data_IF_906498584217
#
_entry.id   IF_906498584217
#
_cell.length_a   1.000
_cell.length_b   1.000
_cell.length_c   1.000
_cell.angle_alpha   90.00
_cell.angle_beta   90.00
_cell.angle_gamma   90.00
#
_symmetry.space_group_name_H-M   'P 1'
#
loop_
_entity.id
_entity.type
_entity.pdbx_description
1 polymer ?
#
# COMPACT_ATOMS: atom_id res chain seq x y z
N UNK A 1 8.03 -0.32 -0.55
CA UNK A 1 7.98 1.24 -0.30
C UNK A 1 7.33 2.04 0.72
N UNK A 2 6.52 1.29 1.43
CA UNK A 2 6.08 2.03 2.59
C UNK A 2 7.19 2.54 3.68
N UNK A 3 8.71 2.04 3.74
CA UNK A 3 9.27 2.69 4.79
C UNK A 3 10.16 3.74 3.65
N UNK A 4 10.67 3.00 2.48
CA UNK A 4 11.01 4.57 2.04
C UNK A 4 10.06 5.97 1.70
N UNK A 5 8.83 5.32 1.46
CA UNK A 5 8.17 6.78 1.53
C UNK A 5 8.39 7.80 2.63
N UNK A 6 8.29 7.11 3.53
CA UNK A 6 8.13 7.79 4.88
C UNK A 6 9.47 8.16 4.95
N UNK A 7 10.69 7.13 4.74
CA UNK A 7 12.01 8.18 4.75
C UNK A 7 12.73 9.62 4.20
N UNK A 8 11.85 9.54 2.89
CA UNK A 8 12.22 10.29 1.81
C UNK A 8 11.36 11.70 2.13
N UNK A 9 9.88 11.16 2.27
CA UNK A 9 8.43 12.36 2.84
C UNK A 9 8.63 13.37 4.50
N UNK A 10 9.48 12.29 5.33
CA UNK A 10 9.30 12.71 6.49
C UNK A 10 10.80 13.10 6.62
N UNK A 11 11.60 11.85 6.81
CA UNK A 11 13.02 12.26 7.43
C UNK A 11 13.81 13.11 6.39
N UNK A 12 14.03 13.32 5.37
CA UNK A 12 14.89 13.99 4.20
C UNK A 12 14.17 15.28 3.88
N UNK A 13 12.74 15.26 3.85
CA UNK A 13 11.68 17.15 3.35
C UNK A 13 11.17 16.95 4.35
N UNK A 14 10.67 17.01 5.89
CA UNK A 14 10.26 17.65 6.80
C UNK A 14 8.83 18.07 6.57
N UNK A 15 8.01 17.50 5.84
CA UNK A 15 7.27 17.71 4.98
C UNK A 15 5.76 18.05 5.51
N UNK A 16 5.15 16.43 6.53
CA UNK A 16 4.27 16.33 7.26
C UNK A 16 4.71 15.72 8.57
N UNK A 17 4.14 15.60 9.40
CA UNK A 17 4.08 14.87 10.47
C UNK A 17 3.04 13.32 9.94
N UNK A 18 2.28 12.79 9.08
CA UNK A 18 1.62 12.05 8.87
C UNK A 18 1.99 11.93 7.32
N UNK A 19 2.60 10.66 6.92
CA UNK A 19 2.68 10.18 5.56
C UNK A 19 2.03 8.69 5.96
N UNK A 20 1.78 7.61 4.96
CA UNK A 20 1.30 6.56 4.37
C UNK A 20 1.27 6.54 3.24
N UNK A 21 1.26 5.11 3.52
CA UNK A 21 1.15 4.19 1.88
C UNK A 21 0.00 3.54 1.71
N UNK A 22 -0.78 3.95 1.10
CA UNK A 22 -2.41 3.16 1.13
C UNK A 22 -2.68 2.16 -0.08
N UNK A 23 -2.65 0.93 -0.24
CA UNK A 23 -3.64 -0.10 -1.46
C UNK A 23 -4.78 0.29 -1.20
N UNK A 24 -5.67 -0.03 -2.12
CA UNK A 24 -6.98 0.41 -1.92
C UNK A 24 -7.70 -0.29 -3.40
N UNK A 25 -8.66 -0.82 -3.53
CA UNK A 25 -9.40 -1.67 -4.27
C UNK A 25 -10.39 -0.99 -4.40
N UNK A 26 -11.09 -0.84 -5.60
CA UNK A 26 -12.59 -0.20 -6.08
C UNK A 26 -13.29 -0.25 -7.18
N UNK A 27 -14.31 -0.96 -7.40
CA UNK A 27 -15.57 -1.34 -8.71
C UNK A 27 -16.45 -0.50 -8.72
N UNK A 28 -16.43 0.94 -9.08
CA UNK A 28 -17.89 1.63 -9.41
C UNK A 28 -18.36 1.28 -10.78
N UNK A 29 -17.82 0.59 -11.32
CA UNK A 29 -18.69 0.45 -12.58
C UNK A 29 -18.78 -1.19 -12.51
N UNK A 30 -18.27 -2.03 -11.97
CA UNK A 30 -18.30 -3.58 -11.80
C UNK A 30 -17.05 -3.97 -12.53
N UNK A 31 -16.20 -3.58 -12.95
CA UNK A 31 -14.57 -3.30 -13.19
C UNK A 31 -13.69 -3.14 -11.89
N UNK A 32 -13.36 -4.31 -11.71
CA UNK A 32 -11.90 -3.94 -10.22
C UNK A 32 -10.93 -3.53 -10.40
N UNK A 33 -10.68 -2.29 -9.69
CA UNK A 33 -9.40 -1.40 -10.17
C UNK A 33 -8.67 -1.69 -8.85
N UNK A 34 -7.32 -1.21 -8.83
CA UNK A 34 -6.80 -1.93 -7.59
C UNK A 34 -5.69 -0.55 -7.66
N UNK A 35 -5.08 0.00 -7.20
CA UNK A 35 -4.42 0.76 -6.82
C UNK A 35 -3.57 1.18 -5.28
N UNK A 36 -2.15 1.97 -5.66
CA UNK A 36 -1.66 2.92 -4.64
C UNK A 36 -1.98 4.07 -4.33
N UNK A 37 -1.66 4.81 -2.91
CA UNK A 37 -1.81 5.94 -2.83
C UNK A 37 -0.66 6.71 -2.04
N UNK A 38 -0.04 8.06 -2.28
CA UNK A 38 0.59 8.47 -1.06
C UNK A 38 -0.30 9.09 -0.64
N UNK A 39 -0.27 9.17 0.86
CA UNK A 39 -1.08 10.34 1.17
C UNK A 39 -0.34 10.87 2.53
N UNK A 40 -0.11 12.47 2.40
CA UNK A 40 0.73 13.31 3.21
C UNK A 40 -0.07 14.44 3.61
N UNK A 41 0.09 14.38 5.34
CA UNK A 41 -0.76 15.62 6.00
C UNK A 41 0.24 16.38 6.52
N UNK A 42 0.62 17.78 6.02
CA UNK A 42 1.06 19.20 6.83
C UNK A 42 0.20 19.31 7.69
N UNK A 43 1.25 20.17 8.49
CA UNK A 43 0.50 21.35 9.16
C UNK A 43 0.27 22.15 8.91
N UNK A 44 -0.83 22.75 8.85
CA UNK A 44 -1.59 23.80 8.05
C UNK A 44 -0.82 24.96 7.67
N UNK A 45 0.39 25.40 8.38
CA UNK A 45 1.18 26.76 8.35
C UNK A 45 2.37 26.76 7.71
N UNK A 46 2.92 25.53 7.21
CA UNK A 46 4.76 25.71 7.29
C UNK A 46 4.84 25.42 5.51
N UNK A 47 3.59 24.47 4.97
CA UNK A 47 3.89 24.68 3.27
C UNK A 47 2.71 24.58 2.56
N UNK A 48 3.01 25.31 1.04
CA UNK A 48 1.91 25.10 0.37
C UNK A 48 1.11 24.08 0.24
N UNK A 49 -0.25 23.26 -0.53
CA UNK A 49 -0.27 22.20 -1.07
C UNK A 49 0.29 22.01 -2.79
N UNK A 50 0.72 23.26 -3.55
CA UNK A 50 1.29 22.82 -4.19
C UNK A 50 2.56 22.38 -4.30
N UNK A 51 3.46 22.66 -3.29
CA UNK A 51 4.86 22.28 -2.74
C UNK A 51 4.65 20.45 -2.33
N UNK A 52 3.80 20.37 -2.00
CA UNK A 52 3.73 19.28 -0.75
C UNK A 52 2.96 18.27 -2.34
N UNK A 53 2.37 18.73 -3.27
CA UNK A 53 1.69 17.82 -4.42
C UNK A 53 2.84 17.49 -5.08
N UNK A 54 3.85 18.76 -5.28
CA UNK A 54 5.12 18.64 -6.65
C UNK A 54 6.01 17.55 -5.98
N UNK A 55 6.64 17.61 -4.39
CA UNK A 55 6.99 16.18 -3.63
C UNK A 55 6.64 15.11 -3.93
N UNK A 56 5.19 14.78 -3.60
CA UNK A 56 4.54 13.37 -3.81
C UNK A 56 5.17 13.11 -5.15
N UNK A 57 4.50 13.90 -6.10
CA UNK A 57 5.10 13.68 -7.82
C UNK A 57 6.49 13.26 -7.52
N UNK A 58 7.13 14.28 -7.39
CA UNK A 58 8.82 13.54 -7.59
C UNK A 58 8.72 12.04 -6.84
N UNK A 59 8.24 11.99 -6.17
CA UNK A 59 8.45 10.15 -5.26
C UNK A 59 8.28 9.80 -5.89
N UNK A 60 6.81 9.82 -6.84
CA UNK A 60 6.43 8.64 -7.67
C UNK A 60 7.02 8.51 -8.95
N UNK A 61 7.49 9.73 -9.32
CA UNK A 61 8.58 9.74 -10.94
C UNK A 61 9.84 9.19 -10.68
N UNK A 62 10.42 9.77 -9.63
CA UNK A 62 11.75 8.97 -9.43
C UNK A 62 12.40 8.30 -8.67
N UNK A 63 11.79 8.36 -7.40
CA UNK A 63 12.35 7.50 -6.29
C UNK A 63 11.51 6.19 -6.18
N UNK A 64 10.42 6.35 -6.31
CA UNK A 64 9.83 4.63 -6.41
C UNK A 64 10.40 3.81 -7.71
N UNK A 65 10.65 4.50 -8.97
CA UNK A 65 11.14 3.43 -9.95
C UNK A 65 12.83 3.03 -9.58
N UNK A 66 13.39 4.09 -8.79
CA UNK A 66 14.84 3.82 -8.28
C UNK A 66 14.77 2.78 -7.77
N UNK A 67 14.24 2.79 -6.34
CA UNK A 67 14.06 1.77 -5.61
C UNK A 67 13.20 0.69 -5.54
N UNK A 68 13.13 0.37 -6.76
CA UNK A 68 12.16 -1.01 -7.49
C UNK A 68 13.34 -1.16 -7.78
N UNK A 69 14.21 -0.89 -9.16
CA UNK A 69 14.84 -1.61 -9.91
C UNK A 69 16.26 -1.15 -9.15
N UNK A 70 17.12 -0.85 -7.90
CA UNK A 70 17.82 -1.24 -7.38
C UNK A 70 17.67 -2.21 -6.18
N UNK A 71 15.95 -3.05 -5.22
CA UNK A 71 15.90 -4.05 -5.13
C UNK A 71 16.77 -5.16 -5.13
N UNK A 72 17.01 -5.25 -3.90
CA UNK A 72 18.18 -6.91 -3.62
C UNK A 72 17.26 -7.68 -4.04
N UNK A 73 17.30 -9.33 -4.68
CA UNK A 73 16.62 -10.23 -4.84
C UNK A 73 16.59 -10.95 -3.62
N UNK A 74 17.04 -10.81 -2.53
CA UNK A 74 17.14 -11.17 -0.96
C UNK A 74 15.83 -10.44 -0.38
N UNK A 75 16.38 -9.24 -0.08
CA UNK A 75 15.37 -7.96 0.28
C UNK A 75 13.97 -8.26 0.06
N UNK A 76 13.96 -8.10 -1.43
CA UNK A 76 12.50 -8.66 -2.32
C UNK A 76 12.02 -9.92 -1.56
N UNK A 77 12.56 -11.21 -1.18
CA UNK A 77 11.87 -12.55 -1.13
C UNK A 77 11.06 -11.54 0.06
N UNK A 78 12.54 -11.29 1.14
CA UNK A 78 12.06 -10.99 2.89
C UNK A 78 11.29 -10.33 2.93
N UNK A 79 10.81 -9.49 1.88
CA UNK A 79 9.41 -8.38 1.82
C UNK A 79 7.82 -9.00 1.36
N UNK A 80 8.18 -10.25 0.62
CA UNK A 80 7.27 -10.98 0.25
C UNK A 80 6.74 -11.82 1.27
N UNK A 81 8.23 -12.39 2.09
CA UNK A 81 7.62 -13.67 2.60
C UNK A 81 6.89 -13.16 3.90
N UNK A 82 7.44 -11.45 4.88
CA UNK A 82 6.84 -10.87 5.57
C UNK A 82 5.22 -10.67 5.03
N UNK A 83 4.90 -10.80 3.57
CA UNK A 83 3.40 -10.07 3.20
C UNK A 83 2.97 -11.40 3.67
N UNK A 84 3.49 -12.92 2.98
CA UNK A 84 2.19 -13.56 3.08
C UNK A 84 2.65 -14.10 4.70
N UNK A 85 3.41 -13.94 5.28
CA UNK A 85 2.87 -13.77 7.10
C UNK A 85 1.86 -13.17 7.55
N UNK A 86 1.62 -12.17 7.08
CA UNK A 86 0.58 -11.09 7.65
C UNK A 86 -0.97 -10.95 6.78
N UNK A 87 -0.76 -11.94 5.71
CA UNK A 87 -2.12 -12.60 4.95
C UNK A 87 -2.65 -13.97 5.58
N UNK A 88 -1.46 -15.07 6.21
CA UNK A 88 -1.95 -15.65 6.80
C UNK A 88 -2.44 -16.11 8.61
N UNK A 89 -2.33 -14.73 9.64
CA UNK A 89 -2.72 -14.35 10.38
C UNK A 89 -4.15 -14.65 10.66
N UNK A 90 -4.48 -15.20 10.96
CA UNK A 90 -5.98 -15.03 11.92
C UNK A 90 -6.34 -13.86 12.11
N UNK A 91 -7.80 -13.51 11.30
CA UNK A 91 -8.40 -12.48 12.27
C UNK A 91 -8.79 -11.95 13.48
N UNK A 92 -7.82 -11.17 14.24
CA UNK A 92 -8.02 -11.19 16.02
C UNK A 92 -8.97 -11.10 16.43
N UNK A 93 -10.58 -10.70 15.99
CA UNK A 93 -11.70 -11.27 16.31
C UNK A 93 -12.64 -11.25 15.40
N UNK A 94 -14.11 -11.20 15.32
CA UNK A 94 -15.10 -11.32 14.54
C UNK A 94 -15.29 -9.90 13.75
N UNK A 95 -14.81 -8.69 14.49
CA UNK A 95 -14.94 -7.77 13.13
C UNK A 95 -14.25 -7.24 12.15
N UNK A 96 -12.96 -7.63 12.49
CA UNK A 96 -11.98 -7.86 11.28
C UNK A 96 -11.80 -8.76 10.54
N UNK A 97 -13.07 -9.81 10.56
CA UNK A 97 -13.28 -10.25 10.00
C UNK A 97 -14.41 -9.89 9.24
N UNK A 98 -15.23 -9.83 9.57
CA UNK A 98 -16.67 -8.72 9.28
C UNK A 98 -16.61 -7.91 8.25
N UNK A 99 -15.52 -6.97 8.37
CA UNK A 99 -14.93 -5.86 7.51
C UNK A 99 -13.98 -6.69 6.58
N UNK A 100 -13.16 -7.44 6.78
CA UNK A 100 -12.23 -8.50 5.62
C UNK A 100 -13.66 -8.79 4.63
N UNK A 101 -14.53 -9.40 4.97
CA UNK A 101 -15.71 -9.99 4.29
C UNK A 101 -16.55 -8.80 3.67
N UNK A 102 -17.19 -7.81 4.30
CA UNK A 102 -17.82 -6.84 3.50
C UNK A 102 -17.06 -6.27 2.75
N UNK A 103 -15.74 -5.65 2.34
CA UNK A 103 -15.21 -5.61 1.75
C UNK A 103 -15.26 -6.18 0.45
N UNK A 104 -15.31 -7.64 0.44
CA UNK A 104 -15.36 -8.14 -0.81
C UNK A 104 -17.05 -8.21 -1.43
N UNK A 105 -17.63 -8.07 -0.48
CA UNK A 105 -19.17 -7.89 -0.65
C UNK A 105 -19.85 -6.48 -1.44
N UNK A 106 -18.78 -5.55 -0.73
CA UNK A 106 -18.94 -4.13 -1.98
C UNK A 106 -18.17 -3.67 -2.97
N UNK A 107 -16.92 -4.77 -2.89
CA UNK A 107 -16.58 -4.75 -4.25
C UNK A 107 -17.05 -5.59 -5.15
N UNK A 108 -18.40 -6.32 -4.96
CA UNK A 108 -18.68 -7.69 -5.88
C UNK A 108 -18.16 -8.34 -5.93
N UNK A 109 -16.77 -9.14 -5.49
CA UNK A 109 -16.42 -10.12 -6.24
C UNK A 109 -16.74 -11.28 -4.80
N UNK A 110 -17.14 -11.15 -4.28
CA UNK A 110 -17.34 -12.71 -3.04
C UNK A 110 -16.21 -13.41 -3.02
N UNK A 111 -15.20 -12.85 -3.20
CA UNK A 111 -14.17 -13.87 -3.09
C UNK A 111 -13.28 -13.49 -1.70
N UNK A 112 -14.48 -14.55 -0.62
CA UNK A 112 -13.91 -15.09 0.80
C UNK A 112 -12.79 -15.75 1.08
N UNK A 113 -11.93 -16.25 0.47
CA UNK A 113 -10.86 -16.68 0.14
C UNK A 113 -9.65 -16.02 -0.40
N UNK A 114 -9.72 -14.86 -0.90
CA UNK A 114 -8.83 -13.64 -1.48
C UNK A 114 -7.27 -13.77 -0.84
N UNK A 115 -7.25 -14.26 1.11
CA UNK A 115 -5.60 -14.30 1.35
C UNK A 115 -4.96 -15.58 1.23
N UNK A 116 -6.02 -16.58 0.79
CA UNK A 116 -5.14 -17.86 0.54
C UNK A 116 -4.93 -18.20 -0.85
N UNK A 117 -5.81 -17.62 -1.86
CA UNK A 117 -5.60 -17.46 -3.07
C UNK A 117 -4.38 -16.45 -3.35
N UNK A 118 -4.31 -15.65 -3.01
CA UNK A 118 -3.11 -14.70 -3.25
C UNK A 118 -2.15 -15.11 -3.14
N UNK A 119 -1.62 -16.03 -1.96
CA UNK A 119 -0.76 -17.06 -1.50
C UNK A 119 -0.55 -18.02 -2.28
N UNK A 120 -1.39 -18.72 -2.55
CA UNK A 120 -1.66 -20.02 -3.23
C UNK A 120 -1.35 -19.93 -4.65
N UNK A 121 -1.36 -18.56 -5.78
CA UNK A 121 -0.83 -18.18 -6.88
C UNK A 121 0.59 -18.32 -7.15
N UNK A 122 1.64 -18.56 -6.36
CA UNK A 122 3.03 -19.14 -6.22
C UNK A 122 3.71 -20.52 -6.72
N UNK A 123 2.32 -21.31 -7.00
CA UNK A 123 2.36 -22.61 -7.66
C UNK A 123 2.80 -22.72 -8.64
N UNK A 124 2.88 -21.71 -9.60
CA UNK A 124 2.99 -22.14 -10.99
C UNK A 124 4.52 -20.96 -11.73
N UNK A 125 5.28 -21.57 -11.78
CA UNK A 125 6.57 -20.63 -12.13
C UNK A 125 7.53 -21.69 -12.23
#
# INVERSE_FOLDING_TARGET
LSEPAFDYLRTKETLSYHVYLRAWRSSPDGNLRSGISVVACSQANNFSASHVAGRLTAFWYRIAPHLLAGIRQDAFQTAVDSLITIKQLEDPNMLTEVDRNWEEILLGEAMFNRREASVSFRGVS
#
